data_IF_629332643814
#
_entry.id   IF_629332643814
#
_cell.length_a   1.000
_cell.length_b   1.000
_cell.length_c   1.000
_cell.angle_alpha   90.00
_cell.angle_beta   90.00
_cell.angle_gamma   90.00
#
_symmetry.space_group_name_H-M   'P 1'
#
loop_
_entity.id
_entity.type
_entity.pdbx_description
1 polymer ?
#
# COMPACT_ATOMS: atom_id res chain seq x y z
N UNK A 1 -8.34 44.69 29.20
CA UNK A 1 -8.11 45.47 27.85
C UNK A 1 -6.73 44.95 26.89
N UNK A 2 -6.05 45.34 27.59
CA UNK A 2 -4.25 45.01 27.53
C UNK A 2 -3.82 43.44 26.94
N UNK A 3 -4.25 42.80 27.98
CA UNK A 3 -3.95 41.69 28.19
C UNK A 3 -4.56 40.45 27.03
N UNK A 4 -5.50 40.99 26.43
CA UNK A 4 -6.44 39.99 25.23
C UNK A 4 -5.65 40.54 23.56
N UNK A 5 -4.53 41.12 23.84
CA UNK A 5 -4.16 41.91 22.48
C UNK A 5 -2.91 41.23 22.47
N UNK A 6 -2.18 40.92 23.70
CA UNK A 6 -1.19 40.37 23.73
C UNK A 6 -0.87 38.77 23.11
N UNK A 7 -2.46 38.21 23.97
CA UNK A 7 -2.62 36.32 23.58
C UNK A 7 -2.84 36.56 22.16
N UNK A 8 -3.55 36.98 21.90
CA UNK A 8 -3.76 37.31 20.23
C UNK A 8 -2.58 37.66 19.16
N UNK A 9 -1.75 38.61 19.85
CA UNK A 9 -0.38 39.08 19.08
C UNK A 9 0.45 37.75 18.94
N UNK A 10 0.44 36.99 20.59
CA UNK A 10 1.32 35.73 20.63
C UNK A 10 0.98 34.33 19.55
N UNK A 11 -0.10 34.14 19.16
CA UNK A 11 -1.11 33.40 18.93
C UNK A 11 -0.93 33.46 17.29
N UNK A 12 -1.05 34.56 16.65
CA UNK A 12 -0.70 35.10 15.46
C UNK A 12 0.69 34.79 15.12
N UNK A 13 1.53 35.57 15.93
CA UNK A 13 3.08 35.27 15.61
C UNK A 13 3.35 33.93 15.71
N UNK A 14 2.80 33.26 16.28
CA UNK A 14 3.47 31.65 16.48
C UNK A 14 2.66 30.89 15.16
N UNK A 15 0.92 31.16 14.97
CA UNK A 15 0.69 30.66 13.43
C UNK A 15 1.57 31.08 12.56
N UNK A 16 2.16 32.09 12.34
CA UNK A 16 2.84 32.79 11.27
C UNK A 16 4.01 32.23 11.04
N UNK A 17 4.55 31.73 12.25
CA UNK A 17 6.06 30.85 12.38
C UNK A 17 5.59 29.63 12.14
N UNK A 18 4.50 28.81 12.13
CA UNK A 18 4.30 27.69 11.50
C UNK A 18 3.89 27.55 10.72
N UNK A 19 3.39 28.33 9.41
CA UNK A 19 2.82 28.26 8.43
C UNK A 19 4.39 28.68 7.92
N UNK A 20 5.14 29.44 7.79
CA UNK A 20 6.17 30.05 7.30
C UNK A 20 7.13 28.42 7.40
N UNK A 21 6.99 27.60 8.62
CA UNK A 21 7.92 26.58 8.46
C UNK A 21 7.54 25.44 7.33
N UNK A 22 5.95 25.11 8.12
CA UNK A 22 5.47 24.54 6.85
C UNK A 22 5.84 25.15 5.23
N UNK A 23 5.84 25.79 4.95
CA UNK A 23 5.94 26.08 3.42
C UNK A 23 7.64 26.02 3.31
N UNK A 24 8.40 26.57 3.86
CA UNK A 24 9.84 26.23 4.33
C UNK A 24 9.92 24.74 3.87
N UNK A 25 9.43 23.86 4.87
CA UNK A 25 9.47 22.01 4.46
C UNK A 25 9.03 21.50 3.02
N UNK A 26 7.71 22.42 3.06
CA UNK A 26 7.17 21.76 1.12
C UNK A 26 8.49 22.59 0.30
N UNK A 27 9.27 23.70 0.25
CA UNK A 27 9.86 23.95 -0.77
C UNK A 27 11.33 23.30 -0.52
N UNK A 28 11.72 22.57 0.58
CA UNK A 28 12.63 21.76 0.89
C UNK A 28 12.73 20.80 -0.49
N UNK A 29 14.19 21.01 -1.05
CA UNK A 29 14.31 19.87 -2.69
C UNK A 29 14.44 18.54 -2.09
N UNK A 30 13.56 17.94 -2.45
CA UNK A 30 13.40 16.14 -2.66
C UNK A 30 13.89 15.45 -3.18
N UNK A 31 15.83 15.15 -3.00
CA UNK A 31 16.13 14.35 -3.89
C UNK A 31 15.19 13.02 -3.88
N UNK A 32 15.47 12.97 -5.07
CA UNK A 32 14.31 11.29 -5.50
C UNK A 32 15.33 10.27 -5.38
N UNK A 33 14.89 8.83 -4.91
CA UNK A 33 16.44 8.11 -5.10
C UNK A 33 16.48 7.63 -6.31
N UNK A 34 17.76 7.28 -6.68
CA UNK A 34 18.10 6.86 -8.24
C UNK A 34 16.95 5.72 -8.47
N UNK A 35 17.10 4.92 -9.94
CA UNK A 35 16.72 4.19 -9.94
C UNK A 35 17.14 2.84 -10.28
N UNK A 36 18.36 3.23 -10.08
CA UNK A 36 18.76 1.72 -9.58
C UNK A 36 18.88 1.04 -8.03
N UNK A 37 18.84 2.08 -7.40
CA UNK A 37 18.42 1.68 -5.93
C UNK A 37 16.81 1.15 -6.09
N UNK A 38 15.91 1.51 -6.93
CA UNK A 38 14.86 1.46 -6.68
C UNK A 38 14.65 -0.24 -7.48
N UNK A 39 15.29 -0.56 -8.84
CA UNK A 39 15.43 -1.76 -8.59
C UNK A 39 16.07 -2.80 -7.60
N UNK A 40 17.12 -2.31 -7.45
CA UNK A 40 17.72 -3.54 -5.82
C UNK A 40 16.47 -4.23 -5.03
N UNK A 41 15.67 -2.40 -4.60
CA UNK A 41 15.41 -2.94 -3.32
C UNK A 41 13.52 -3.55 -4.34
N UNK A 42 13.36 -3.11 -5.22
CA UNK A 42 12.11 -4.27 -6.20
C UNK A 42 12.45 -6.08 -6.12
N UNK A 43 14.06 -5.75 -6.64
CA UNK A 43 14.60 -7.31 -6.58
C UNK A 43 14.38 -7.97 -5.20
N UNK A 44 15.06 -7.57 -4.54
CA UNK A 44 15.21 -7.67 -2.68
C UNK A 44 13.23 -7.68 -2.19
N UNK A 45 12.67 -7.22 -2.75
CA UNK A 45 11.15 -7.53 -2.21
C UNK A 45 10.73 -9.04 -3.16
N UNK A 46 10.84 -9.01 -4.38
CA UNK A 46 10.63 -10.11 -5.36
C UNK A 46 11.22 -11.43 -4.92
N UNK A 47 12.51 -11.60 -4.84
CA UNK A 47 13.27 -12.59 -4.42
C UNK A 47 12.78 -12.70 -3.02
N UNK A 48 12.93 -11.93 -2.01
CA UNK A 48 12.15 -12.56 -0.75
C UNK A 48 10.86 -13.00 -0.57
N UNK A 49 10.00 -12.90 -1.04
CA UNK A 49 8.64 -12.80 -1.43
C UNK A 49 8.25 -14.40 -1.85
N UNK A 50 8.92 -14.54 -2.75
CA UNK A 50 9.41 -16.20 -3.40
C UNK A 50 9.64 -16.99 -2.65
N UNK A 51 11.06 -16.43 -1.49
CA UNK A 51 11.45 -17.36 -0.46
C UNK A 51 10.23 -17.82 0.43
N UNK A 52 9.79 -16.84 0.95
CA UNK A 52 8.58 -17.07 2.02
C UNK A 52 7.49 -17.80 1.41
N UNK A 53 6.74 -17.29 -0.05
CA UNK A 53 6.01 -18.15 -0.42
C UNK A 53 6.44 -19.89 -0.29
N UNK A 54 7.22 -20.03 -1.22
CA UNK A 54 8.09 -21.50 -0.68
C UNK A 54 8.12 -22.09 0.47
N UNK A 55 8.67 -21.24 1.37
CA UNK A 55 8.61 -21.72 2.63
C UNK A 55 7.21 -22.00 3.27
N UNK A 56 6.02 -21.42 2.82
CA UNK A 56 4.83 -21.25 3.53
C UNK A 56 3.86 -22.72 2.52
N UNK A 57 4.75 -22.53 1.39
CA UNK A 57 3.85 -24.01 0.63
C UNK A 57 4.61 -25.47 1.01
N UNK A 58 5.31 -25.38 1.57
CA UNK A 58 6.05 -26.61 2.64
C UNK A 58 5.96 -26.87 3.85
N UNK A 59 5.53 -25.54 4.89
CA UNK A 59 5.45 -25.76 6.14
C UNK A 59 4.45 -24.29 6.73
N UNK A 60 3.95 -24.30 7.33
CA UNK A 60 3.07 -23.05 7.96
C UNK A 60 4.25 -23.04 9.18
N UNK A 61 4.89 -21.55 8.74
CA UNK A 61 6.05 -21.12 9.63
C UNK A 61 5.83 -19.21 9.86
N UNK A 62 5.33 -19.53 11.01
CA UNK A 62 5.00 -17.84 11.50
C UNK A 62 6.05 -16.56 10.62
N UNK A 63 6.93 -16.82 10.92
CA UNK A 63 8.08 -15.85 10.75
C UNK A 63 8.61 -16.12 9.21
N UNK A 64 8.03 -16.68 8.53
CA UNK A 64 7.98 -16.66 6.59
C UNK A 64 6.39 -15.88 6.73
N UNK A 65 5.52 -16.12 7.27
CA UNK A 65 4.47 -15.53 6.97
C UNK A 65 4.15 -14.46 7.27
N UNK A 66 4.93 -14.00 8.16
CA UNK A 66 5.18 -12.08 8.85
C UNK A 66 6.06 -11.81 7.42
N UNK A 67 7.00 -12.08 7.59
CA UNK A 67 7.67 -11.88 6.61
C UNK A 67 7.15 -11.43 5.10
N UNK A 68 6.45 -12.57 4.96
CA UNK A 68 5.52 -12.02 3.98
C UNK A 68 4.79 -10.78 3.61
N UNK A 69 4.07 -10.63 4.72
CA UNK A 69 3.18 -9.61 4.66
C UNK A 69 3.87 -8.55 4.69
N UNK A 70 5.30 -8.69 5.61
CA UNK A 70 6.19 -6.91 5.19
C UNK A 70 6.81 -6.83 3.97
N UNK A 71 7.12 -7.75 3.30
CA UNK A 71 7.44 -7.57 2.06
C UNK A 71 6.41 -7.52 0.82
N UNK A 72 5.17 -7.95 0.78
CA UNK A 72 3.81 -7.04 0.08
C UNK A 72 3.74 -5.98 0.38
N UNK A 73 3.58 -5.97 1.65
CA UNK A 73 3.15 -4.79 2.07
C UNK A 73 4.36 -3.69 1.30
N UNK A 74 5.63 -3.59 1.52
CA UNK A 74 6.53 -2.87 1.18
C UNK A 74 6.46 -2.41 -0.56
N UNK A 75 5.90 -3.05 -0.96
CA UNK A 75 5.89 -3.99 -2.61
C UNK A 75 4.42 -3.19 -2.93
N UNK A 76 3.70 -2.98 -2.30
CA UNK A 76 2.26 -2.49 -2.51
C UNK A 76 2.35 -0.69 -2.22
N UNK A 77 3.10 -0.45 -1.65
CA UNK A 77 3.50 0.69 -1.38
C UNK A 77 4.38 1.32 -2.72
N UNK A 78 5.26 0.12 -2.73
CA UNK A 78 6.90 1.40 -3.66
C UNK A 78 5.93 1.65 -5.10
N UNK A 79 4.99 0.08 -5.79
CA UNK A 79 4.40 0.50 -6.58
C UNK A 79 3.28 1.31 -6.72
N UNK A 80 2.18 1.55 -6.20
CA UNK A 80 1.58 2.51 -6.27
C UNK A 80 1.71 3.99 -5.68
N UNK A 81 3.49 4.21 -5.13
CA UNK A 81 3.95 5.55 -4.75
C UNK A 81 3.39 5.99 -3.71
N UNK A 82 2.02 5.43 -2.94
CA UNK A 82 1.25 5.80 -1.65
C UNK A 82 2.21 5.70 -0.38
N UNK A 83 1.77 6.91 0.89
CA UNK A 83 1.82 6.84 1.94
C UNK A 83 1.39 5.39 2.66
N UNK A 84 2.36 4.90 3.35
CA UNK A 84 1.90 3.55 3.96
C UNK A 84 1.22 3.85 4.84
N UNK A 85 0.18 5.02 5.95
CA UNK A 85 -0.47 4.78 6.20
C UNK A 85 -2.45 4.71 4.93
N UNK A 86 -2.23 4.89 4.18
CA UNK A 86 -3.33 4.26 3.26
C UNK A 86 -3.02 3.01 2.98
N UNK A 87 -2.19 2.34 2.93
CA UNK A 87 -1.77 0.81 2.07
C UNK A 87 -2.02 0.08 3.78
N UNK A 88 -1.22 0.21 4.64
CA UNK A 88 -1.59 -0.55 6.02
C UNK A 88 -3.29 -0.38 6.65
N UNK A 89 -4.07 0.79 5.79
CA UNK A 89 -5.40 0.88 6.13
C UNK A 89 -6.32 -0.62 5.18
N UNK A 90 -5.62 -1.08 4.42
CA UNK A 90 -6.49 -1.92 3.45
C UNK A 90 -6.98 -2.89 4.29
N UNK A 91 -8.33 -2.74 3.78
CA UNK A 91 -9.35 -3.97 4.37
C UNK A 91 -9.67 -4.69 3.22
N UNK A 92 -10.01 -6.19 4.27
CA UNK A 92 -10.46 -8.10 3.54
C UNK A 92 -11.39 -7.02 2.51
N UNK A 93 -12.43 -6.30 3.09
CA UNK A 93 -13.32 -6.09 1.77
C UNK A 93 -13.54 -5.17 0.79
N UNK A 94 -12.24 -4.07 0.98
CA UNK A 94 -11.44 -3.31 -0.35
C UNK A 94 -10.79 -4.08 -1.13
N UNK A 95 -10.15 -5.36 -0.57
CA UNK A 95 -9.58 -5.54 -1.32
C UNK A 95 -10.45 -7.04 -2.21
N UNK A 96 -11.94 -7.55 -1.77
CA UNK A 96 -12.67 -8.29 -2.47
C UNK A 96 -13.04 -7.62 -3.27
N UNK A 97 -13.20 -6.11 -3.53
CA UNK A 97 -13.84 -5.62 -4.33
C UNK A 97 -12.41 -5.73 -5.66
N UNK A 98 -11.77 -6.50 -5.84
CA UNK A 98 -10.61 -6.59 -7.33
C UNK A 98 -11.69 -6.49 -8.34
N UNK A 99 -11.00 -5.97 -9.82
CA UNK A 99 -11.43 -5.99 -10.61
C UNK A 99 -10.20 -6.22 -11.78
N UNK A 100 -10.36 -6.99 -12.61
CA UNK A 100 -9.10 -7.59 -13.75
C UNK A 100 -9.91 -7.31 -14.97
N UNK A 101 -9.02 -6.59 -15.58
CA UNK A 101 -9.41 -6.45 -17.26
C UNK A 101 -8.77 -7.40 -18.19
N UNK A 102 -10.05 -7.96 -18.66
CA UNK A 102 -10.07 -9.42 -19.30
C UNK A 102 -10.90 -9.47 -20.65
N UNK A 103 -10.39 -10.32 -21.93
CA UNK A 103 -11.55 -10.53 -22.45
C UNK A 103 -12.65 -11.32 -21.91
N UNK A 104 -12.59 -11.90 -21.24
CA UNK A 104 -14.13 -12.43 -20.61
C UNK A 104 -14.95 -11.76 -19.78
N UNK A 105 -14.28 -10.69 -18.90
CA UNK A 105 -14.90 -9.54 -18.14
C UNK A 105 -15.14 -8.31 -18.86
N UNK A 106 -14.66 -7.77 -19.68
CA UNK A 106 -14.69 -6.32 -20.43
C UNK A 106 -14.55 -6.64 -21.60
N UNK A 107 -15.02 -7.28 -22.21
CA UNK A 107 -15.32 -7.68 -23.98
C UNK A 107 -14.39 -6.38 -24.69
N UNK A 108 -15.13 -5.11 -24.94
CA UNK A 108 -15.34 -4.37 -25.78
C UNK A 108 -14.38 -2.79 -25.26
N UNK A 109 -13.98 -3.27 -23.94
CA UNK A 109 -12.43 -2.40 -23.40
C UNK A 109 -11.39 -2.90 -23.83
N UNK A 110 -10.94 -4.49 -23.65
CA UNK A 110 -10.37 -5.27 -23.69
C UNK A 110 -9.93 -4.82 -25.26
N UNK A 111 -10.70 -5.06 -26.00
CA UNK A 111 -10.64 -4.92 -27.33
C UNK A 111 -9.93 -3.46 -28.11
N UNK A 112 -10.59 -3.00 -27.52
CA UNK A 112 -10.18 -1.04 -27.87
C UNK A 112 -8.59 -0.63 -27.34
N UNK A 113 -8.14 -1.93 -26.84
CA UNK A 113 -6.38 -1.52 -25.84
C UNK A 113 -5.55 -2.01 -26.88
N UNK A 114 -4.50 -1.30 -27.01
CA UNK A 114 -3.15 -1.84 -27.84
C UNK A 114 -2.87 -3.19 -27.07
N UNK A 115 -2.10 -4.30 -28.25
CA UNK A 115 -1.44 -5.29 -27.70
C UNK A 115 -0.41 -5.31 -26.53
N UNK A 116 0.18 -4.14 -26.35
CA UNK A 116 1.30 -4.02 -24.75
C UNK A 116 -0.14 -4.22 -23.94
N UNK A 117 -1.45 -2.97 -24.01
CA UNK A 117 -2.16 -2.33 -22.83
C UNK A 117 -2.65 -3.89 -22.84
N UNK A 118 -3.23 -4.64 -23.76
CA UNK A 118 -3.54 -5.69 -23.18
C UNK A 118 -2.87 -6.77 -22.10
N UNK A 119 -1.41 -7.08 -23.09
CA UNK A 119 -0.50 -7.66 -22.54
C UNK A 119 -0.55 -7.13 -20.52
N UNK A 120 -0.20 -6.03 -20.35
CA UNK A 120 -0.46 -5.33 -18.93
C UNK A 120 -1.85 -5.65 -18.00
N UNK A 121 -2.93 -5.13 -18.98
CA UNK A 121 -4.12 -6.05 -18.64
C UNK A 121 -4.52 -6.88 -17.85
N UNK A 122 -3.77 -7.99 -18.43
CA UNK A 122 -3.66 -9.38 -18.00
C UNK A 122 -2.77 -9.84 -17.10
N UNK A 123 -1.60 -8.72 -16.33
CA UNK A 123 -0.79 -8.93 -15.60
C UNK A 123 -1.27 -8.15 -14.13
N UNK A 124 -1.97 -6.73 -14.17
CA UNK A 124 -2.38 -6.31 -13.49
C UNK A 124 -4.06 -6.30 -13.17
N UNK A 125 -4.07 -6.06 -11.53
CA UNK A 125 -5.26 -6.73 -10.55
C UNK A 125 -5.79 -4.81 -10.42
N UNK A 126 -6.76 -4.32 -10.05
CA UNK A 126 -7.04 -3.29 -9.46
C UNK A 126 -8.19 -2.92 -8.61
N UNK A 127 -8.11 -2.22 -7.14
CA UNK A 127 -9.45 -2.64 -6.24
C UNK A 127 -8.94 -1.29 -5.89
N UNK A 128 -10.08 -0.72 -5.07
CA UNK A 128 -10.57 0.86 -4.18
C UNK A 128 -10.10 0.68 -3.01
N UNK A 129 -9.76 1.30 -2.29
CA UNK A 129 -9.57 1.96 -0.84
C UNK A 129 -10.07 3.36 -0.80
N UNK A 130 -10.41 3.38 1.08
CA UNK A 130 -10.88 4.65 1.30
C UNK A 130 -9.90 5.29 1.63
N UNK A 131 -9.83 6.41 0.76
CA UNK A 131 -8.94 8.05 0.75
C UNK A 131 -9.52 8.79 1.96
N UNK A 132 -8.58 10.55 1.25
CA UNK A 132 -9.23 11.30 2.52
C UNK A 132 -10.32 11.93 1.80
N UNK A 133 -11.33 12.50 2.53
CA UNK A 133 -12.74 12.97 2.36
C UNK A 133 -13.86 12.31 1.31
N UNK A 134 -13.54 10.77 1.98
CA UNK A 134 -14.33 9.25 1.37
C UNK A 134 -14.16 9.13 0.06
N UNK A 135 -13.28 9.51 -0.39
CA UNK A 135 -12.45 9.44 -2.14
C UNK A 135 -11.96 7.96 -1.99
N UNK A 136 -12.63 7.51 -3.23
CA UNK A 136 -12.02 6.05 -3.69
C UNK A 136 -10.43 6.33 -4.36
N UNK A 137 -9.44 5.62 -3.55
CA UNK A 137 -8.48 5.43 -4.40
C UNK A 137 -7.89 3.90 -4.80
N UNK A 138 -7.88 4.07 -6.30
CA UNK A 138 -7.18 2.87 -6.97
C UNK A 138 -5.93 2.37 -6.64
N UNK A 139 -6.00 1.21 -5.91
CA UNK A 139 -4.69 0.34 -5.87
C UNK A 139 -4.82 -0.46 -7.18
N UNK A 140 -3.32 -0.72 -7.85
CA UNK A 140 -2.92 -1.45 -8.67
C UNK A 140 -1.87 -2.62 -8.68
N UNK A 141 -2.26 -3.54 -8.78
CA UNK A 141 -0.99 -4.71 -8.09
C UNK A 141 -0.94 -5.88 -9.56
N UNK A 142 0.42 -6.11 -8.98
CA UNK A 142 1.18 -7.28 -10.48
C UNK A 142 0.28 -8.48 -9.62
N UNK A 143 -0.01 -9.86 -10.67
CA UNK A 143 -0.68 -10.78 -10.26
C UNK A 143 0.18 -11.72 -9.50
N UNK A 144 1.76 -11.08 -9.27
CA UNK A 144 2.13 -11.95 -8.37
C UNK A 144 1.60 -11.65 -6.97
N UNK A 145 2.20 -10.23 -6.29
CA UNK A 145 1.77 -9.73 -5.47
C UNK A 145 0.14 -10.13 -5.08
N UNK A 146 -1.04 -9.93 -6.01
CA UNK A 146 -2.16 -9.81 -5.60
C UNK A 146 -1.86 -11.99 -5.01
N UNK A 147 -1.76 -12.60 -5.59
CA UNK A 147 -1.45 -13.91 -5.23
C UNK A 147 -0.66 -14.05 -3.68
N UNK A 148 0.33 -13.30 -3.50
CA UNK A 148 1.16 -12.92 -2.03
C UNK A 148 -0.17 -12.38 -0.77
N UNK A 149 -0.79 -11.79 -1.11
CA UNK A 149 -2.13 -11.16 -0.50
C UNK A 149 -2.60 -12.57 -0.25
N UNK A 150 -3.35 -12.94 -1.42
CA UNK A 150 -4.36 -14.22 -1.11
C UNK A 150 -3.63 -15.70 0.21
N UNK A 151 -2.32 -15.66 -0.23
CA UNK A 151 -1.95 -16.34 0.88
C UNK A 151 -1.73 -16.03 2.01
N UNK A 152 -1.22 -14.62 2.00
CA UNK A 152 -1.44 -14.18 3.29
C UNK A 152 -2.87 -14.42 3.77
N UNK A 153 -3.86 -14.03 3.88
CA UNK A 153 -5.29 -13.87 3.77
C UNK A 153 -5.60 -15.76 4.69
N UNK A 154 -5.13 -16.53 3.63
CA UNK A 154 -5.49 -18.23 3.78
C UNK A 154 -4.77 -18.50 4.67
N UNK A 155 -3.13 -18.09 5.29
CA UNK A 155 -2.99 -18.76 6.51
C UNK A 155 -3.31 -17.52 8.31
N UNK A 156 -4.05 -16.51 7.62
CA UNK A 156 -4.28 -15.51 8.66
C UNK A 156 -4.62 -16.37 9.99
N UNK A 157 -5.83 -17.38 9.55
CA UNK A 157 -6.46 -17.73 11.19
C UNK A 157 -5.36 -18.77 11.51
N UNK A 158 -3.92 -19.33 11.09
CA UNK A 158 -3.14 -20.30 11.50
C UNK A 158 -2.36 -19.31 12.42
N UNK A 159 -2.01 -17.72 12.03
CA UNK A 159 -1.21 -16.49 12.73
C UNK A 159 -2.09 -16.33 13.56
N UNK A 160 -2.89 -16.61 14.25
CA UNK A 160 -3.66 -16.14 15.77
C UNK A 160 -4.10 -15.02 15.09
N UNK A 161 -4.79 -14.36 13.64
CA UNK A 161 -5.43 -12.98 13.86
C UNK A 161 -7.05 -13.21 13.81
N UNK A 162 -7.90 -12.76 14.71
CA UNK A 162 -8.77 -12.66 14.94
C UNK A 162 -9.47 -12.28 13.86
N UNK A 163 -10.90 -12.95 13.64
CA UNK A 163 -11.64 -12.99 12.50
C UNK A 163 -12.63 -11.61 12.78
N UNK A 164 -12.40 -10.74 13.69
CA UNK A 164 -12.43 -9.84 13.64
C UNK A 164 -12.16 -8.19 13.28
N UNK A 165 -10.66 -8.82 12.84
CA UNK A 165 -9.40 -7.84 12.21
C UNK A 165 -10.24 -7.58 10.79
N UNK A 166 -10.11 -6.51 10.55
CA UNK A 166 -10.75 -6.56 9.02
C UNK A 166 -9.40 -5.98 8.29
N UNK A 167 -8.15 -6.22 8.93
CA UNK A 167 -7.14 -5.26 7.67
C UNK A 167 -6.24 -6.34 6.94
N UNK A 168 -5.92 -6.58 6.08
CA UNK A 168 -5.67 -7.08 5.26
C UNK A 168 -3.94 -7.64 5.80
N UNK A 169 -3.06 -6.27 6.01
CA UNK A 169 -1.85 -6.77 6.99
C UNK A 169 -1.90 -6.40 7.86
N UNK A 170 -1.75 -7.62 9.15
CA UNK A 170 -2.01 -7.36 10.82
C UNK A 170 -0.68 -7.60 11.17
N UNK A 171 0.08 -7.04 12.07
CA UNK A 171 0.97 -7.20 12.91
C UNK A 171 0.75 -7.51 14.35
N UNK A 172 1.31 -8.85 15.09
CA UNK A 172 1.67 -8.44 16.37
C UNK A 172 1.62 -7.36 17.57
N UNK A 173 0.93 -6.41 18.57
CA UNK A 173 1.36 -5.82 18.97
C UNK A 173 1.92 -6.30 20.03
N UNK A 174 2.96 -6.15 20.75
CA UNK A 174 4.10 -7.02 21.20
C UNK A 174 2.91 -7.05 22.78
N UNK A 175 2.86 -8.31 23.17
CA UNK A 175 2.85 -8.47 24.54
C UNK A 175 3.55 -7.75 25.70
#
# INVERSE_FOLDING_TARGET
MLHILEEDFSSSVNKTVEENQKEKRRQKKVTLPNMDDIKLLNQFLTNNRKKCLLILENKLDFDAWMDLAKYTLTSVQMFNRRRAGEIERITIADFNTYQTVNEDVDHDIFNSLSSESKMAARQYIRFEIRGKLARGVPVLLHKEIFNCIKTILQYRKNAGVSDSNPFVFWYPRGQ
#
